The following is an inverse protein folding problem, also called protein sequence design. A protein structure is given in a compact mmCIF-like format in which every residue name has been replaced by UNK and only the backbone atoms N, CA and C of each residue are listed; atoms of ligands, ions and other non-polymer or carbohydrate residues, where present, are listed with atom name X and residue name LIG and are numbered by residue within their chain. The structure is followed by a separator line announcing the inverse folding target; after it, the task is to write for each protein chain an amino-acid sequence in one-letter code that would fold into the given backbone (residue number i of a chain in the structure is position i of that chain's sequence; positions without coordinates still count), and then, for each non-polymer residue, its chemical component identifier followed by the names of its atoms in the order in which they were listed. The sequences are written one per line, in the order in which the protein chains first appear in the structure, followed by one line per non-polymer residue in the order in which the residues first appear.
data_IF_845825137790
#
_entry.id   IF_845825137790
#
_cell.length_a   1.000
_cell.length_b   1.000
_cell.length_c   1.000
_cell.angle_alpha   90.00
_cell.angle_beta   90.00
_cell.angle_gamma   90.00
#
_symmetry.space_group_name_H-M   'P 1'
#
loop_
_entity.id
_entity.type
_entity.pdbx_description
1 polymer ?
#
# COMPACT_ATOMS: atom_id res chain seq x y z
N UNK A 1 -5.86 -17.13 -36.43
CA UNK A 1 -5.79 -19.02 -35.65
C UNK A 1 -6.91 -18.63 -34.62
N UNK A 2 -7.84 -19.74 -34.69
CA UNK A 2 -9.20 -19.76 -33.84
C UNK A 2 -9.33 -21.24 -32.56
N UNK A 3 -9.19 -20.82 -31.34
CA UNK A 3 -9.15 -22.26 -30.42
C UNK A 3 -11.00 -22.30 -29.78
N UNK A 4 -11.60 -22.88 -30.38
CA UNK A 4 -12.89 -23.56 -29.86
C UNK A 4 -12.62 -24.36 -28.66
N UNK A 5 -13.20 -24.57 -27.48
CA UNK A 5 -13.31 -25.30 -26.65
C UNK A 5 -14.45 -25.62 -26.38
N UNK A 6 -15.34 -26.90 -26.59
CA UNK A 6 -16.36 -26.86 -26.21
C UNK A 6 -16.71 -28.37 -24.91
N UNK A 7 -17.26 -27.48 -24.09
CA UNK A 7 -18.10 -28.28 -23.11
C UNK A 7 -18.26 -29.94 -22.72
N UNK A 8 -18.07 -29.99 -21.80
CA UNK A 8 -18.56 -31.10 -20.46
C UNK A 8 -18.92 -30.56 -19.47
N UNK A 9 -20.07 -30.54 -18.53
CA UNK A 9 -21.34 -31.40 -18.80
C UNK A 9 -21.01 -32.72 -17.43
N UNK A 10 -21.55 -31.81 -16.51
CA UNK A 10 -22.18 -32.67 -15.16
C UNK A 10 -23.23 -31.84 -14.61
N UNK A 11 -24.18 -32.58 -14.20
CA UNK A 11 -25.51 -32.03 -13.75
C UNK A 11 -25.56 -32.99 -12.55
N UNK A 12 -25.40 -32.62 -11.36
CA UNK A 12 -26.41 -33.61 -10.71
C UNK A 12 -27.35 -32.53 -9.09
N UNK A 13 -28.52 -32.65 -9.46
CA UNK A 13 -29.27 -32.96 -8.14
C UNK A 13 -29.55 -31.68 -7.16
N UNK A 14 -30.32 -31.02 -7.08
CA UNK A 14 -31.11 -30.63 -6.49
C UNK A 14 -31.56 -31.18 -4.91
N UNK A 15 -31.11 -30.40 -3.56
CA UNK A 15 -32.27 -31.30 -2.65
C UNK A 15 -32.30 -29.82 -1.65
N UNK A 16 -33.26 -29.10 -0.82
CA UNK A 16 -33.46 -27.95 -0.49
C UNK A 16 -33.51 -28.78 1.53
N UNK A 17 -32.49 -27.51 1.99
CA UNK A 17 -32.61 -27.25 3.39
C UNK A 17 -32.68 -25.53 3.85
N UNK A 18 -34.17 -25.00 4.26
CA UNK A 18 -33.68 -24.10 5.09
C UNK A 18 -33.71 -24.39 6.31
N UNK A 19 -32.40 -23.46 6.91
CA UNK A 19 -33.22 -23.31 8.46
C UNK A 19 -32.18 -21.41 8.96
N UNK A 20 -33.12 -20.50 9.14
CA UNK A 20 -32.63 -19.32 9.77
C UNK A 20 -32.54 -19.67 10.96
N UNK A 21 -30.60 -19.16 10.82
CA UNK A 21 -30.37 -18.75 12.43
C UNK A 21 -29.85 -17.20 12.31
N UNK A 22 -29.95 -16.08 12.70
CA UNK A 22 -29.43 -14.88 13.24
C UNK A 22 -28.20 -15.28 14.49
N UNK A 23 -27.69 -15.25 14.42
CA UNK A 23 -26.76 -15.29 15.93
C UNK A 23 -25.06 -14.82 15.56
N UNK A 24 -25.01 -13.26 16.15
CA UNK A 24 -23.60 -12.96 16.38
C UNK A 24 -22.47 -12.58 15.66
N UNK A 25 -22.13 -11.81 15.22
CA UNK A 25 -20.90 -11.35 14.56
C UNK A 25 -19.94 -10.86 16.09
N UNK A 26 -19.41 -12.29 16.11
CA UNK A 26 -18.25 -11.85 17.26
C UNK A 26 -17.35 -11.61 16.41
N UNK A 27 -16.49 -10.10 16.66
CA UNK A 27 -15.65 -9.77 15.77
C UNK A 27 -14.22 -9.98 17.00
N UNK A 28 -14.11 -11.24 15.80
CA UNK A 28 -12.71 -11.79 15.96
C UNK A 28 -11.71 -10.73 16.27
N UNK A 29 -11.28 -10.12 17.27
CA UNK A 29 -10.10 -9.73 17.24
C UNK A 29 -8.88 -10.07 16.68
N UNK A 30 -8.73 -9.43 15.45
CA UNK A 30 -7.42 -9.92 15.00
C UNK A 30 -5.97 -9.48 15.97
N UNK A 31 -5.44 -10.83 16.32
CA UNK A 31 -4.47 -10.92 17.15
C UNK A 31 -3.19 -10.63 16.47
N UNK A 32 -3.39 -9.24 16.07
CA UNK A 32 -1.98 -8.60 15.50
C UNK A 32 -0.35 -9.65 16.32
N UNK A 33 0.02 -10.69 15.62
CA UNK A 33 1.55 -11.15 16.04
C UNK A 33 2.45 -10.13 15.72
N UNK A 34 3.33 -10.33 16.54
CA UNK A 34 4.17 -9.29 16.90
C UNK A 34 5.45 -9.06 15.63
N UNK A 35 4.89 -7.48 14.81
CA UNK A 35 5.54 -7.54 13.53
C UNK A 35 7.08 -7.58 13.79
N UNK A 36 7.42 -7.60 12.63
CA UNK A 36 9.33 -7.58 12.55
C UNK A 36 9.59 -6.44 12.75
N UNK A 37 10.71 -6.48 13.72
CA UNK A 37 11.34 -4.70 13.92
C UNK A 37 11.30 -4.36 12.40
N UNK A 38 11.49 -2.78 12.03
CA UNK A 38 11.41 -2.27 10.81
C UNK A 38 12.83 -1.87 11.28
N UNK A 39 13.48 -2.40 9.66
CA UNK A 39 15.02 -1.62 9.83
C UNK A 39 15.45 -0.62 9.79
N UNK A 40 15.73 0.10 10.70
CA UNK A 40 15.73 1.71 11.18
C UNK A 40 16.95 1.91 11.16
N UNK A 41 17.66 3.10 10.72
CA UNK A 41 18.37 3.91 10.69
C UNK A 41 18.44 5.45 11.16
N UNK A 42 19.12 5.59 12.19
CA UNK A 42 19.14 7.08 12.63
C UNK A 42 19.43 7.84 11.77
N UNK A 43 20.38 8.02 10.43
CA UNK A 43 20.33 8.46 9.48
C UNK A 43 19.06 8.56 8.27
N UNK A 44 18.63 7.86 8.28
CA UNK A 44 16.84 7.65 7.46
C UNK A 44 16.35 8.36 8.02
N UNK A 45 16.33 7.92 9.20
CA UNK A 45 15.14 8.84 10.06
C UNK A 45 15.32 10.28 10.05
N UNK A 46 16.26 10.50 10.27
CA UNK A 46 16.65 11.99 9.93
C UNK A 46 16.10 12.58 8.29
N UNK A 47 15.71 12.30 7.68
CA UNK A 47 15.73 12.48 6.23
C UNK A 47 14.37 12.25 6.27
N UNK A 48 13.19 11.53 7.29
CA UNK A 48 11.82 11.34 7.02
C UNK A 48 11.96 10.23 6.08
N UNK A 49 12.74 9.45 5.61
CA UNK A 49 12.62 8.01 5.40
C UNK A 49 12.80 6.77 5.97
N UNK A 50 11.82 5.78 5.20
CA UNK A 50 12.04 4.29 6.24
C UNK A 50 12.27 3.86 4.98
N UNK A 51 12.55 2.64 5.56
CA UNK A 51 12.64 0.84 4.71
C UNK A 51 11.90 -0.14 4.62
N UNK A 52 10.86 -0.54 3.25
CA UNK A 52 9.82 -1.55 3.13
C UNK A 52 10.52 -2.35 3.64
N UNK A 53 9.92 -3.26 4.82
CA UNK A 53 10.50 -4.19 5.55
C UNK A 53 10.31 -5.50 4.62
N UNK A 54 9.25 -5.68 3.23
CA UNK A 54 8.73 -6.57 2.48
C UNK A 54 9.91 -6.78 1.04
N UNK A 55 10.08 -5.31 0.49
CA UNK A 55 10.32 -5.03 -0.76
C UNK A 55 11.87 -4.73 -0.74
N UNK A 56 12.25 -3.92 0.58
CA UNK A 56 13.36 -3.22 0.76
C UNK A 56 13.58 -2.09 0.15
N UNK A 57 12.46 -1.13 -0.02
CA UNK A 57 12.36 -0.11 -1.09
C UNK A 57 12.37 1.84 -0.01
N UNK A 58 13.27 2.59 -0.31
CA UNK A 58 12.52 3.58 0.44
C UNK A 58 11.35 4.56 0.20
N UNK A 59 10.80 4.86 1.53
CA UNK A 59 9.58 5.48 1.27
C UNK A 59 9.96 6.95 2.24
N UNK A 60 9.71 7.64 1.71
CA UNK A 60 9.31 9.03 2.17
C UNK A 60 8.23 8.96 2.41
N UNK A 61 8.33 9.55 4.40
CA UNK A 61 7.54 9.44 5.20
C UNK A 61 6.19 10.68 5.31
N UNK A 62 6.66 12.00 4.49
CA UNK A 62 6.41 12.83 4.33
C UNK A 62 5.47 12.77 3.45
N UNK A 63 6.03 12.52 1.72
CA UNK A 63 5.00 12.52 0.50
C UNK A 63 4.63 11.22 0.55
N UNK A 64 4.97 10.21 1.46
CA UNK A 64 4.10 9.00 1.33
C UNK A 64 4.28 8.01 -0.07
N UNK A 65 5.53 8.60 -0.74
CA UNK A 65 5.88 8.09 -2.05
C UNK A 65 7.17 6.68 -1.99
N UNK A 66 7.06 5.53 -2.85
CA UNK A 66 8.03 5.23 -2.98
C UNK A 66 9.51 5.85 -3.66
N UNK A 67 10.72 5.26 -3.59
CA UNK A 67 11.63 6.35 -4.56
C UNK A 67 12.88 5.24 -4.31
N UNK A 68 13.03 4.98 -5.25
CA UNK A 68 14.60 4.47 -6.40
C UNK A 68 15.97 5.27 -5.76
N UNK A 69 17.00 4.47 -5.13
CA UNK A 69 18.13 5.12 -4.69
C UNK A 69 18.64 6.44 -5.25
N UNK A 70 18.56 6.31 -6.34
CA UNK A 70 18.73 7.19 -7.45
C UNK A 70 17.84 9.09 -7.07
N UNK A 71 16.63 8.90 -7.12
CA UNK A 71 15.63 9.77 -7.04
C UNK A 71 15.97 10.14 -5.62
N UNK A 72 15.76 9.91 -4.55
CA UNK A 72 16.13 10.46 -2.98
C UNK A 72 17.11 11.89 -2.71
N UNK A 73 17.66 12.22 -3.25
CA UNK A 73 18.57 13.19 -3.64
C UNK A 73 17.43 14.68 -4.17
N UNK A 74 17.41 14.28 -5.00
CA UNK A 74 16.25 15.51 -6.30
C UNK A 74 15.12 15.33 -5.26
N UNK A 75 14.36 14.05 -4.58
CA UNK A 75 13.80 14.87 -4.07
C UNK A 75 13.71 15.36 -2.65
N UNK A 76 14.41 15.17 -1.86
CA UNK A 76 14.61 15.75 -1.10
C UNK A 76 15.05 17.84 -0.89
N UNK A 77 15.56 17.52 -2.31
CA UNK A 77 15.81 18.70 -2.59
C UNK A 77 14.92 19.51 -3.33
N UNK A 78 13.89 19.24 -3.99
CA UNK A 78 13.11 19.72 -4.99
C UNK A 78 11.75 19.60 -3.98
N UNK A 79 11.43 18.64 -3.08
CA UNK A 79 10.35 18.66 -2.50
C UNK A 79 10.23 19.28 -1.18
N UNK A 80 11.34 19.04 -0.31
CA UNK A 80 11.26 19.49 0.61
C UNK A 80 12.75 20.64 1.22
N UNK A 81 13.55 20.92 0.46
CA UNK A 81 14.54 21.97 0.24
C UNK A 81 16.14 21.79 1.13
N UNK A 82 16.10 20.53 1.65
CA UNK A 82 16.74 19.68 2.56
C UNK A 82 17.98 18.80 1.85
N UNK A 83 18.42 20.14 0.67
CA UNK A 83 20.06 19.21 0.18
C UNK A 83 20.94 19.49 0.72
N UNK A 84 21.28 20.25 2.32
CA UNK A 84 22.09 20.17 2.90
C UNK A 84 22.02 19.37 3.93
N UNK A 85 20.97 18.61 4.30
CA UNK A 85 21.11 17.40 5.02
C UNK A 85 21.83 15.61 4.52
N UNK A 86 21.69 16.15 3.44
CA UNK A 86 21.97 14.71 2.21
C UNK A 86 23.54 14.80 2.35
N UNK A 87 23.68 13.33 2.65
CA UNK A 87 25.46 13.09 3.08
C UNK A 87 25.43 11.65 1.97
N UNK A 88 26.16 11.79 1.14
CA UNK A 88 26.01 10.47 0.38
C UNK A 88 26.49 9.41 0.62
N UNK A 89 27.62 9.70 1.75
CA UNK A 89 28.43 8.36 2.32
C UNK A 89 27.70 7.84 3.24
N UNK A 90 26.94 8.69 4.10
CA UNK A 90 26.28 8.14 5.48
C UNK A 90 25.03 7.06 4.53
N UNK A 91 24.02 7.99 3.50
CA UNK A 91 23.05 7.26 2.70
C UNK A 91 23.51 5.74 2.30
N UNK A 92 24.57 5.73 1.73
CA UNK A 92 25.04 4.70 0.98
C UNK A 92 25.42 3.34 1.96
N UNK A 93 26.32 4.02 3.31
CA UNK A 93 26.02 3.23 4.71
C UNK A 93 25.31 2.90 5.08
N UNK A 94 23.94 2.83 5.04
CA UNK A 94 22.33 3.07 5.79
C UNK A 94 21.96 2.19 4.64
N UNK A 95 22.19 2.41 3.59
CA UNK A 95 22.02 1.11 2.03
C UNK A 95 22.23 -0.27 2.40
N UNK A 96 23.40 -0.41 2.50
CA UNK A 96 24.18 -1.37 2.58
C UNK A 96 23.67 -1.72 3.79
N UNK A 97 23.52 -1.80 5.12
CA UNK A 97 23.36 -2.06 6.13
C UNK A 97 21.84 -2.69 6.17
N UNK A 98 21.04 -1.74 5.90
CA UNK A 98 19.35 -2.41 5.45
C UNK A 98 19.26 -3.27 4.45
N UNK A 99 20.05 -3.34 3.60
CA UNK A 99 19.74 -4.00 2.15
C UNK A 99 18.92 -3.57 1.70
N UNK A 100 19.51 -2.24 1.12
CA UNK A 100 17.82 -1.69 0.07
C UNK A 100 17.85 -1.79 -1.00
N UNK A 101 17.31 -2.09 -2.01
CA UNK A 101 17.06 -2.37 -3.32
C UNK A 101 17.31 -0.69 -4.23
N UNK A 102 17.73 -0.92 -4.83
CA UNK A 102 18.44 0.25 -5.51
C UNK A 102 17.29 0.70 -6.11
N UNK A 103 16.56 0.33 -7.23
CA UNK A 103 15.42 0.15 -7.84
C UNK A 103 13.93 -0.51 -7.07
N UNK A 104 12.80 0.11 -7.54
CA UNK A 104 11.72 -0.09 -7.13
C UNK A 104 11.10 -1.11 -7.43
N UNK A 105 10.63 -1.97 -7.14
CA UNK A 105 10.11 -3.69 -7.83
C UNK A 105 9.10 -3.34 -8.79
N UNK A 106 9.35 -3.68 -9.89
CA UNK A 106 8.50 -3.44 -11.12
C UNK A 106 7.16 -5.17 -11.13
N UNK A 107 7.80 -5.85 -10.14
CA UNK A 107 6.44 -7.47 -10.22
C UNK A 107 5.73 -7.33 -9.07
N UNK A 108 5.27 -6.27 -8.47
CA UNK A 108 4.54 -6.57 -7.28
C UNK A 108 3.25 -6.45 -7.75
N UNK A 109 2.41 -8.28 -7.23
CA UNK A 109 0.94 -8.17 -8.19
C UNK A 109 0.32 -9.22 -6.66
N UNK A 110 -1.21 -9.26 -6.75
CA UNK A 110 -1.52 -9.89 -6.26
C UNK A 110 -2.22 -8.86 -4.86
N UNK A 111 -3.23 -9.22 -3.89
CA UNK A 111 -3.69 -8.25 -2.38
C UNK A 111 -2.23 -8.75 -1.96
N UNK A 112 -1.62 -7.53 -1.21
CA UNK A 112 -0.83 -8.07 -0.25
C UNK A 112 -1.41 -7.37 1.48
N UNK A 113 -0.13 -7.99 2.40
CA UNK A 113 -0.93 -7.52 3.87
C UNK A 113 0.05 -5.90 3.89
N UNK A 114 -0.59 -5.68 5.02
CA UNK A 114 -0.53 -4.38 5.04
C UNK A 114 1.41 -3.89 5.16
N UNK A 115 1.68 -2.63 4.53
CA UNK A 115 3.12 -2.95 4.54
C UNK A 115 3.76 -2.32 5.96
N UNK A 116 4.31 -2.67 6.46
CA UNK A 116 4.90 -2.20 7.69
C UNK A 116 5.65 -1.24 7.84
N UNK A 117 5.71 -0.42 8.73
CA UNK A 117 6.46 1.04 8.78
C UNK A 117 5.83 2.09 8.03
N UNK A 118 4.78 1.99 7.72
CA UNK A 118 3.88 3.04 6.39
C UNK A 118 2.51 3.37 7.67
N UNK A 119 2.34 4.75 7.96
CA UNK A 119 0.76 5.51 8.74
C UNK A 119 0.33 4.71 7.72
N UNK A 120 -0.44 4.29 8.72
CA UNK A 120 -2.41 3.90 8.02
C UNK A 120 -3.57 5.68 8.59
N UNK A 121 -4.29 5.17 7.53
CA UNK A 121 -4.73 7.00 7.17
C UNK A 121 -6.54 5.65 6.97
N UNK A 122 -7.14 6.39 7.78
CA UNK A 122 -8.62 6.45 7.35
C UNK A 122 -9.08 7.17 5.67
N UNK A 123 -9.39 5.94 5.04
CA UNK A 123 -9.70 6.73 3.56
C UNK A 123 -11.34 6.61 3.72
N UNK A 124 -12.30 7.21 2.69
CA UNK A 124 -13.59 7.61 2.56
C UNK A 124 -13.63 7.12 1.04
N UNK A 125 -14.48 5.67 0.80
CA UNK A 125 -14.77 5.42 -0.33
C UNK A 125 -16.16 6.30 -1.06
N UNK A 126 -16.16 5.91 -2.37
CA UNK A 126 -17.23 6.15 -2.85
C UNK A 126 -18.28 5.24 -2.96
N UNK A 127 -19.81 5.21 -3.12
CA UNK A 127 -20.78 4.31 -2.65
C UNK A 127 -20.87 3.73 -4.42
N UNK A 128 -20.82 5.01 -5.25
CA UNK A 128 -21.17 4.37 -6.49
C UNK A 128 -20.11 3.84 -7.37
N UNK A 129 -18.52 4.24 -7.07
CA UNK A 129 -17.64 3.61 -7.58
C UNK A 129 -16.54 3.49 -6.88
N UNK A 130 -15.25 2.62 -7.33
CA UNK A 130 -13.86 2.61 -6.90
C UNK A 130 -13.08 3.95 -6.50
N UNK A 131 -13.41 4.73 -6.46
CA UNK A 131 -12.71 5.51 -6.32
C UNK A 131 -12.35 6.33 -4.63
N UNK A 132 -11.31 6.12 -4.14
CA UNK A 132 -11.37 6.23 -2.34
C UNK A 132 -10.09 7.31 -2.29
N UNK A 133 -10.71 7.88 -1.35
CA UNK A 133 -9.98 9.45 -1.13
C UNK A 133 -9.45 9.04 0.72
N UNK A 134 -8.19 10.11 1.10
CA UNK A 134 -7.98 10.28 2.26
C UNK A 134 -9.22 12.23 3.15
N UNK A 135 -10.07 12.51 1.93
CA UNK A 135 -10.03 13.61 2.44
C UNK A 135 -11.88 13.55 1.95
N UNK A 136 -12.96 13.78 2.62
CA UNK A 136 -14.36 13.76 2.52
C UNK A 136 -14.67 14.84 1.80
N UNK A 137 -13.98 16.12 1.80
CA UNK A 137 -13.73 17.28 0.61
C UNK A 137 -13.63 16.65 -0.66
N UNK A 138 -12.68 16.12 -1.05
CA UNK A 138 -12.03 15.53 -1.90
C UNK A 138 -13.15 14.35 -3.18
N UNK A 139 -14.08 13.84 -1.70
CA UNK A 139 -14.56 12.56 -2.43
C UNK A 139 -16.20 12.79 -2.61
N UNK A 140 -16.22 14.44 -1.45
CA UNK A 140 -17.58 15.01 -2.45
C UNK A 140 -17.78 15.96 -3.30
N UNK A 141 -16.64 16.58 -4.18
CA UNK A 141 -16.20 16.86 -4.93
C UNK A 141 -15.98 16.12 -5.99
N UNK A 142 -15.59 14.56 -6.11
CA UNK A 142 -15.75 13.29 -7.14
C UNK A 142 -17.13 13.41 -7.09
N UNK A 143 -18.02 13.00 -6.12
CA UNK A 143 -19.27 12.56 -6.31
C UNK A 143 -20.03 13.85 -7.29
N UNK A 144 -19.97 14.92 -7.14
CA UNK A 144 -20.80 16.28 -7.66
C UNK A 144 -19.96 16.06 -9.33
N UNK A 145 -18.67 15.95 -9.92
CA UNK A 145 -18.24 15.64 -10.80
C UNK A 145 -18.61 14.40 -11.47
N UNK A 146 -18.28 13.47 -10.96
CA UNK A 146 -18.53 11.97 -11.90
C UNK A 146 -19.87 11.11 -11.58
N UNK A 147 -20.44 11.36 -10.33
CA UNK A 147 -21.81 11.04 -10.35
C UNK A 147 -23.22 12.00 -9.64
N UNK A 148 -22.91 13.25 -10.51
CA UNK A 148 -23.96 14.15 -10.67
C UNK A 148 -25.76 13.52 -10.65
N UNK A 149 -26.06 13.96 -9.48
CA UNK A 149 -27.69 13.34 -9.49
C UNK A 149 -28.41 13.96 -10.16
N UNK A 150 -28.87 13.22 -11.09
CA UNK A 150 -29.96 13.18 -12.31
C UNK A 150 -31.02 13.56 -11.84
#
# INVERSE_FOLDING_TARGET
MRIELQSTGLKFASQSAIQSQLGNATHEAATSAPSAPIPSSVYLDSLDLVVNAEFHFLTCQICQVALSTEEVRGHLAKTHGRHSTYNNYQFNLALGALKVAADLPTNITGPRPRVEGLKVHDGVACDNCHFLSRSKDNLRKHHGKEHPMV
#
